data_IF_879084433760
#
_entry.id   IF_879084433760
#
_cell.length_a   1.000
_cell.length_b   1.000
_cell.length_c   1.000
_cell.angle_alpha   90.00
_cell.angle_beta   90.00
_cell.angle_gamma   90.00
#
_symmetry.space_group_name_H-M   'P 1'
#
loop_
_entity.id
_entity.type
_entity.pdbx_description
1 polymer ?
#
# COMPACT_ATOMS: atom_id res chain seq x y z
N UNK A 1 7.42 12.99 2.93
CA UNK A 1 7.02 12.75 1.30
C UNK A 1 7.73 11.90 0.93
N UNK A 2 7.99 10.50 0.35
CA UNK A 2 8.30 9.81 0.02
C UNK A 2 8.18 9.11 -1.71
N UNK A 3 8.82 9.72 -2.30
CA UNK A 3 8.29 9.80 -4.17
C UNK A 3 9.35 8.45 -4.51
N UNK A 4 8.20 7.36 -4.81
CA UNK A 4 8.91 6.25 -5.09
C UNK A 4 8.94 5.93 -6.93
N UNK A 5 10.80 6.34 -7.08
CA UNK A 5 10.98 6.14 -8.77
C UNK A 5 11.88 4.83 -9.19
N UNK A 6 11.30 4.53 -9.93
CA UNK A 6 12.06 3.32 -10.31
C UNK A 6 12.54 3.27 -12.27
N UNK A 7 12.92 4.20 -12.38
CA UNK A 7 13.45 4.66 -13.70
C UNK A 7 15.19 4.58 -13.82
N UNK A 8 16.28 4.35 -14.71
CA UNK A 8 17.45 4.48 -14.07
C UNK A 8 18.02 5.95 -14.76
N UNK A 9 16.65 6.48 -15.55
CA UNK A 9 17.14 7.73 -16.12
C UNK A 9 15.61 8.64 -15.96
N UNK A 10 15.90 9.80 -15.67
CA UNK A 10 14.68 10.76 -15.73
C UNK A 10 15.24 11.21 -17.26
N UNK A 11 13.65 11.92 -17.90
CA UNK A 11 13.67 12.56 -19.12
C UNK A 11 15.03 13.32 -19.44
N UNK A 12 15.61 13.89 -18.53
CA UNK A 12 16.72 14.91 -19.48
C UNK A 12 18.14 13.45 -18.84
N UNK A 13 17.93 12.58 -18.69
CA UNK A 13 19.41 11.90 -18.87
C UNK A 13 19.65 11.56 -17.12
N UNK A 14 19.28 12.30 -16.23
CA UNK A 14 20.07 11.97 -14.85
C UNK A 14 19.40 10.65 -14.39
N UNK A 15 20.77 10.69 -13.82
CA UNK A 15 20.59 9.09 -12.69
C UNK A 15 19.39 9.10 -11.71
N UNK A 16 18.45 7.96 -11.52
CA UNK A 16 17.48 8.20 -10.21
C UNK A 16 18.83 7.06 -9.61
N UNK A 17 18.60 7.26 -8.35
CA UNK A 17 19.50 6.22 -7.38
C UNK A 17 18.82 4.93 -6.98
N UNK A 18 17.51 4.79 -7.71
CA UNK A 18 16.72 3.74 -7.36
C UNK A 18 16.62 2.80 -8.04
N UNK A 19 17.34 2.03 -8.22
CA UNK A 19 17.38 0.69 -9.32
C UNK A 19 17.66 -0.75 -7.96
N UNK A 20 16.92 -0.68 -7.23
CA UNK A 20 16.74 -1.84 -6.02
C UNK A 20 15.84 -1.75 -5.63
N UNK A 21 15.61 -3.28 -4.49
CA UNK A 21 14.34 -3.44 -4.00
C UNK A 21 14.43 -2.66 -2.70
N UNK A 22 13.47 -2.07 -2.29
CA UNK A 22 13.54 -1.07 -1.15
C UNK A 22 12.61 -2.05 0.10
N UNK A 23 12.75 -1.92 0.98
CA UNK A 23 12.11 -2.18 2.01
C UNK A 23 12.02 -0.90 3.38
N UNK A 24 10.53 -1.04 3.85
CA UNK A 24 10.17 -0.31 5.52
C UNK A 24 9.74 -0.76 6.24
N UNK A 25 10.50 -1.00 7.11
CA UNK A 25 9.94 -1.98 8.63
C UNK A 25 9.62 -0.89 9.69
N UNK A 26 8.67 -0.68 9.56
CA UNK A 26 7.98 -0.75 11.32
C UNK A 26 7.80 -1.59 12.54
N UNK A 27 8.64 -1.76 13.29
CA UNK A 27 8.63 -2.44 14.21
C UNK A 27 8.29 -2.45 15.82
N UNK A 28 7.87 -2.56 16.46
CA UNK A 28 7.09 -1.84 18.06
C UNK A 28 7.25 -0.73 17.98
N UNK A 29 6.65 -0.10 16.71
CA UNK A 29 6.45 1.47 16.70
C UNK A 29 4.89 2.01 17.21
N UNK A 30 5.10 3.07 17.53
CA UNK A 30 3.77 3.72 18.07
C UNK A 30 3.80 5.23 16.42
N UNK A 31 2.64 5.31 15.97
CA UNK A 31 2.10 6.11 15.08
C UNK A 31 0.88 6.49 15.47
N UNK A 32 0.91 7.91 16.19
CA UNK A 32 0.30 8.39 16.75
C UNK A 32 -0.56 10.31 16.58
N UNK A 33 -1.36 10.61 16.40
CA UNK A 33 -1.68 11.85 16.61
C UNK A 33 -1.53 12.75 15.27
N UNK A 34 -1.14 11.83 14.35
CA UNK A 34 -0.63 12.98 12.68
C UNK A 34 -2.03 13.67 12.26
N UNK A 35 -1.81 14.45 11.98
CA UNK A 35 -2.71 15.49 11.15
C UNK A 35 -3.68 14.62 9.80
N UNK A 36 -2.59 14.17 8.86
CA UNK A 36 -2.64 13.33 7.49
C UNK A 36 -2.36 11.91 8.21
N UNK A 37 -2.40 11.14 6.78
CA UNK A 37 -1.91 10.08 6.94
C UNK A 37 -0.71 9.23 8.06
N UNK A 38 -0.96 8.15 8.60
CA UNK A 38 -0.10 7.32 9.60
C UNK A 38 1.31 7.21 8.48
N UNK A 39 0.97 6.57 7.20
CA UNK A 39 1.47 6.08 6.25
C UNK A 39 1.42 6.58 4.92
N UNK A 40 1.86 7.19 3.68
CA UNK A 40 1.28 7.67 2.88
C UNK A 40 2.50 7.27 1.79
N UNK A 41 2.36 6.47 0.76
CA UNK A 41 3.23 5.99 -0.43
C UNK A 41 2.65 6.43 -1.67
N UNK A 42 3.25 6.96 -2.27
CA UNK A 42 3.18 7.82 -3.42
C UNK A 42 4.10 7.05 -4.98
N UNK A 43 3.51 6.42 -5.48
CA UNK A 43 4.26 5.61 -6.82
C UNK A 43 4.01 6.50 -8.13
N UNK A 44 4.87 7.51 -8.22
CA UNK A 44 4.38 8.35 -8.95
C UNK A 44 4.63 8.12 -10.46
N UNK A 45 5.30 6.97 -10.87
CA UNK A 45 5.84 6.82 -12.28
C UNK A 45 5.39 5.61 -13.03
N UNK A 46 5.13 6.05 -14.40
CA UNK A 46 5.25 5.12 -15.81
C UNK A 46 6.52 5.16 -16.24
N UNK A 47 6.63 3.95 -16.81
CA UNK A 47 8.00 3.00 -16.92
C UNK A 47 7.69 3.20 -18.38
N UNK A 48 7.85 3.85 -19.45
CA UNK A 48 7.97 3.24 -21.30
C UNK A 48 9.00 2.61 -21.47
N UNK A 49 9.90 1.98 -20.71
CA UNK A 49 10.48 1.16 -21.24
C UNK A 49 10.69 -0.05 -20.60
N UNK A 50 11.30 -1.65 -20.84
CA UNK A 50 11.51 -2.90 -20.56
C UNK A 50 12.56 -2.25 -19.41
N UNK A 51 12.43 -2.08 -17.72
CA UNK A 51 13.17 -2.29 -16.95
C UNK A 51 12.92 -2.78 -16.12
N UNK A 52 13.65 -3.82 -15.34
CA UNK A 52 13.71 -4.84 -14.39
C UNK A 52 12.98 -4.33 -13.22
N UNK A 53 11.73 -5.63 -12.75
CA UNK A 53 11.26 -5.12 -11.89
C UNK A 53 11.64 -5.12 -10.47
N UNK A 54 11.21 -4.26 -9.83
CA UNK A 54 11.87 -3.63 -8.42
C UNK A 54 10.41 -3.98 -7.26
N UNK A 55 11.51 -4.54 -6.50
CA UNK A 55 10.13 -4.91 -5.02
C UNK A 55 10.06 -3.99 -3.91
N UNK A 56 8.96 -3.23 -4.00
CA UNK A 56 8.84 -2.37 -2.04
C UNK A 56 8.12 -3.41 -1.56
N UNK A 57 8.64 -3.25 -0.14
CA UNK A 57 8.06 -4.27 0.77
C UNK A 57 7.86 -3.51 2.34
N UNK A 58 6.57 -3.08 2.04
CA UNK A 58 6.11 -2.94 3.75
C UNK A 58 6.02 -3.43 4.67
N UNK A 59 6.31 -3.07 6.19
CA UNK A 59 6.03 -4.42 6.93
C UNK A 59 5.70 -3.59 8.14
N UNK A 60 4.64 -3.76 8.55
CA UNK A 60 4.37 -3.03 9.94
C UNK A 60 4.10 -4.40 11.25
N UNK A 61 4.83 -4.27 11.74
CA UNK A 61 4.99 -5.70 13.38
C UNK A 61 4.79 -4.83 14.61
N UNK A 62 4.26 -5.70 15.10
CA UNK A 62 3.85 -5.39 16.63
C UNK A 62 3.55 -3.89 17.16
N UNK A 63 2.56 -3.28 15.77
CA UNK A 63 3.19 -1.70 16.15
C UNK A 63 1.56 -1.32 16.25
N UNK A 64 1.51 0.01 16.85
CA UNK A 64 -0.17 0.65 16.98
C UNK A 64 0.26 1.83 16.07
N UNK A 65 -0.93 2.01 15.39
CA UNK A 65 -0.92 2.94 14.74
C UNK A 65 -2.93 3.68 14.76
N UNK A 66 -2.79 4.81 15.23
CA UNK A 66 -3.78 5.60 16.23
C UNK A 66 -3.89 6.84 15.98
N UNK A 67 -5.41 7.23 15.85
CA UNK A 67 -5.73 8.82 16.39
C UNK A 67 -5.15 9.12 15.38
N UNK A 68 -4.83 8.95 13.92
CA UNK A 68 -3.84 9.85 12.51
C UNK A 68 -5.37 10.23 12.16
N UNK A 69 -5.29 10.97 11.12
CA UNK A 69 -5.79 11.71 9.82
C UNK A 69 -6.42 10.14 8.92
N UNK A 70 -5.66 9.53 8.51
CA UNK A 70 -5.69 8.19 8.02
C UNK A 70 -4.81 6.84 8.73
N UNK A 71 -4.80 5.77 8.12
CA UNK A 71 -4.15 4.55 9.30
C UNK A 71 -2.98 4.87 7.70
N UNK A 72 -2.91 3.52 6.07
CA UNK A 72 -1.99 3.54 5.46
C UNK A 72 -2.85 4.05 4.06
N UNK A 73 -2.19 4.71 3.37
CA UNK A 73 -3.07 5.15 2.18
C UNK A 73 -1.90 5.36 1.23
N UNK A 74 -1.91 4.21 -0.08
CA UNK A 74 -1.24 4.13 -1.26
C UNK A 74 -1.79 4.91 -2.38
N UNK A 75 -1.19 5.82 -3.19
CA UNK A 75 -1.42 6.45 -4.50
C UNK A 75 -0.54 6.27 -5.13
N UNK A 76 -1.14 5.27 -6.72
CA UNK A 76 -0.55 5.46 -7.35
C UNK A 76 -1.08 6.31 -8.74
N UNK A 77 0.09 7.22 -9.28
CA UNK A 77 -0.24 8.28 -10.27
C UNK A 77 -0.79 7.75 -11.56
N UNK A 78 0.52 6.94 -12.01
CA UNK A 78 -0.07 5.73 -13.33
C UNK A 78 -0.21 4.49 -12.80
N UNK A 79 -1.31 3.90 -13.04
CA UNK A 79 -1.79 2.74 -12.86
C UNK A 79 -1.10 1.67 -14.11
N UNK A 80 -1.35 2.44 -15.19
CA UNK A 80 -0.85 1.27 -16.62
C UNK A 80 0.14 0.44 -17.13
N UNK A 81 1.05 0.92 -16.51
CA UNK A 81 2.50 0.40 -16.97
C UNK A 81 3.66 1.03 -15.72
N UNK A 82 4.07 0.44 -14.66
CA UNK A 82 4.71 0.22 -13.26
C UNK A 82 5.54 -0.86 -13.65
N UNK A 83 7.16 -0.76 -13.06
CA UNK A 83 7.77 -1.72 -12.83
C UNK A 83 8.04 -2.04 -11.47
N UNK A 84 6.93 -1.85 -10.41
CA UNK A 84 7.23 -1.59 -9.22
C UNK A 84 6.23 -2.74 -8.55
N UNK A 85 6.78 -3.72 -8.05
CA UNK A 85 5.72 -4.88 -7.24
C UNK A 85 5.92 -4.44 -5.64
N UNK A 86 4.72 -4.11 -5.15
CA UNK A 86 4.36 -3.59 -3.91
C UNK A 86 3.64 -5.40 -3.20
N UNK A 87 4.74 -5.50 -1.84
CA UNK A 87 3.95 -6.31 -0.74
C UNK A 87 4.41 -5.82 0.57
N UNK A 88 2.46 -6.02 1.40
CA UNK A 88 2.35 -5.16 2.75
C UNK A 88 2.30 -6.31 3.69
N UNK A 89 2.41 -6.11 4.59
CA UNK A 89 2.63 -7.21 5.45
C UNK A 89 2.79 -6.63 6.61
N UNK A 90 1.38 -6.89 7.72
CA UNK A 90 0.73 -6.65 9.02
C UNK A 90 0.68 -7.85 9.95
N UNK A 91 1.48 -7.35 10.72
CA UNK A 91 1.56 -8.77 12.03
C UNK A 91 1.59 -8.00 13.42
N UNK A 92 0.81 -8.69 14.44
CA UNK A 92 0.64 -8.34 15.32
C UNK A 92 0.17 -6.47 15.78
N UNK A 93 -0.52 -6.40 14.44
CA UNK A 93 -0.55 -4.86 14.57
C UNK A 93 -2.01 -4.16 15.49
N UNK A 94 -2.23 -2.81 15.81
CA UNK A 94 -3.47 -2.68 16.25
C UNK A 94 -3.73 -1.22 15.58
N UNK A 95 -4.50 -1.21 14.21
CA UNK A 95 -4.77 -0.05 14.14
C UNK A 95 -6.50 0.54 14.63
N UNK A 96 -6.37 1.94 15.21
CA UNK A 96 -7.46 2.02 15.86
C UNK A 96 -7.93 3.94 16.03
N UNK A 97 -9.17 4.08 16.23
CA UNK A 97 -9.31 5.63 16.06
C UNK A 97 -8.99 6.78 15.13
N UNK A 98 -8.45 5.93 13.94
CA UNK A 98 -7.85 7.08 12.95
C UNK A 98 -9.67 7.39 12.26
N UNK A 99 -9.11 8.41 11.55
CA UNK A 99 -10.30 9.33 11.12
C UNK A 99 -11.03 9.14 10.18
N UNK A 100 -10.29 8.73 9.10
CA UNK A 100 -10.46 8.59 7.42
C UNK A 100 -10.16 7.48 7.16
N UNK A 101 -10.62 6.08 6.54
CA UNK A 101 -9.68 5.22 6.11
C UNK A 101 -8.72 4.41 7.31
N UNK A 102 -8.13 3.24 6.39
CA UNK A 102 -7.56 2.47 7.86
C UNK A 102 -6.49 2.06 6.41
N UNK A 103 -6.69 1.08 5.59
CA UNK A 103 -5.23 0.35 4.35
C UNK A 103 -6.10 0.64 3.37
N UNK A 104 -6.40 1.60 2.05
CA UNK A 104 -6.38 2.18 0.88
C UNK A 104 -5.29 2.14 0.00
N UNK A 105 -5.19 1.33 -0.34
CA UNK A 105 -3.91 0.78 -1.65
C UNK A 105 -4.76 1.20 -3.04
N UNK A 106 -4.25 1.50 -4.01
CA UNK A 106 -4.29 1.25 -5.21
C UNK A 106 -2.91 0.75 -6.30
N UNK A 107 -2.63 -0.19 -6.55
CA UNK A 107 -1.43 -1.15 -6.86
C UNK A 107 -1.68 -1.22 -8.76
N UNK A 108 0.05 -0.70 -8.98
CA UNK A 108 -0.05 -0.57 -10.92
C UNK A 108 -0.40 -1.20 -11.34
N UNK A 109 -0.60 -1.35 -12.77
CA UNK A 109 -0.27 -2.91 -13.57
C UNK A 109 1.16 -3.11 -13.92
N UNK A 110 1.45 -4.13 -13.64
CA UNK A 110 3.52 -4.95 -13.49
C UNK A 110 3.22 -4.90 -15.43
N UNK A 111 3.82 -4.43 -16.29
CA UNK A 111 3.72 -4.46 -18.26
C UNK A 111 4.35 -6.19 -18.22
N UNK A 112 5.13 -6.65 -17.26
CA UNK A 112 5.64 -8.05 -17.76
C UNK A 112 4.69 -9.03 -17.40
N UNK A 113 3.48 -9.36 -18.22
CA UNK A 113 2.70 -10.85 -18.54
C UNK A 113 3.46 -11.97 -18.22
N UNK A 114 4.47 -12.20 -16.93
CA UNK A 114 4.60 -13.64 -16.56
C UNK A 114 3.66 -13.90 -15.23
N UNK A 115 3.51 -14.60 -14.73
CA UNK A 115 2.54 -15.10 -13.92
C UNK A 115 3.10 -15.51 -12.21
N UNK A 116 4.32 -14.66 -12.71
CA UNK A 116 5.57 -15.09 -11.14
C UNK A 116 5.86 -13.61 -10.64
N UNK A 117 5.29 -12.65 -11.11
CA UNK A 117 5.21 -11.44 -10.29
C UNK A 117 3.74 -10.76 -9.65
N UNK A 118 3.58 -11.44 -8.72
CA UNK A 118 1.94 -10.70 -7.81
C UNK A 118 2.29 -10.11 -6.69
N UNK A 119 1.63 -8.80 -6.46
CA UNK A 119 1.52 -8.44 -5.68
C UNK A 119 0.88 -8.72 -4.13
N UNK A 120 1.45 -8.51 -3.12
CA UNK A 120 0.68 -9.04 -2.13
C UNK A 120 0.31 -8.72 -0.83
N UNK A 121 -0.87 -8.66 -0.33
CA UNK A 121 -0.98 -8.22 1.09
C UNK A 121 -1.32 -9.05 1.90
N UNK A 122 -0.68 -9.19 3.22
CA UNK A 122 -0.97 -10.49 4.17
C UNK A 122 -0.81 -9.35 5.19
N UNK A 123 -2.10 -10.05 6.21
CA UNK A 123 -2.83 -9.27 7.38
C UNK A 123 -2.29 -10.94 8.28
N UNK A 124 -1.68 -10.79 9.21
CA UNK A 124 -2.18 -11.83 10.43
C UNK A 124 -2.11 -11.01 11.38
N UNK A 125 -3.00 -11.71 12.77
CA UNK A 125 -3.02 -11.76 13.78
C UNK A 125 -3.56 -9.77 14.22
N UNK A 126 -3.90 -9.14 13.25
CA UNK A 126 -4.27 -7.76 13.58
C UNK A 126 -5.43 -7.40 14.13
N UNK A 127 -5.93 -5.99 14.55
CA UNK A 127 -7.19 -5.59 15.57
C UNK A 127 -6.85 -4.22 14.76
N UNK A 128 -8.00 -3.98 13.96
CA UNK A 128 -9.09 -2.68 13.49
C UNK A 128 -10.17 -2.74 14.47
N UNK A 129 -9.76 -1.78 14.97
CA UNK A 129 -10.93 -1.00 15.86
C UNK A 129 -11.61 0.34 15.92
N UNK A 130 -12.40 0.49 16.77
CA UNK A 130 -12.69 2.51 16.35
C UNK A 130 -13.01 2.98 14.96
N UNK A 131 -12.09 2.68 14.43
CA UNK A 131 -11.80 3.72 13.34
C UNK A 131 -12.97 4.36 12.55
N UNK A 132 -13.24 5.69 12.44
CA UNK A 132 -14.36 5.96 11.58
C UNK A 132 -14.05 6.31 9.94
N UNK A 133 -14.87 6.38 9.37
CA UNK A 133 -14.98 5.98 7.54
C UNK A 133 -14.08 5.32 7.36
N UNK A 134 -14.15 4.24 8.24
CA UNK A 134 -12.66 3.08 7.73
C UNK A 134 -13.13 2.28 6.20
N UNK A 135 -11.70 1.84 5.61
CA UNK A 135 -11.78 1.83 4.13
C UNK A 135 -10.66 1.05 4.40
N UNK A 136 -10.93 -0.69 3.83
CA UNK A 136 -9.86 -1.55 3.81
C UNK A 136 -9.94 -2.25 2.42
N UNK A 137 -9.10 -1.35 1.55
CA UNK A 137 -9.54 -1.47 -0.14
C UNK A 137 -8.17 -1.81 -0.81
N UNK A 138 -8.16 -3.14 -1.16
CA UNK A 138 -7.21 -3.51 -2.83
C UNK A 138 -7.22 -3.13 -3.96
N UNK A 139 -7.18 -2.08 -4.46
CA UNK A 139 -7.35 -2.42 -5.98
C UNK A 139 -6.67 -1.56 -6.75
N UNK A 140 -7.01 -1.76 -8.22
CA UNK A 140 -6.02 -2.21 -9.53
C UNK A 140 -5.32 -2.70 -9.77
N UNK A 141 -4.46 -3.18 -9.88
CA UNK A 141 -3.58 -4.93 -10.61
C UNK A 141 -4.01 -5.61 -9.69
N UNK A 142 -4.06 -7.10 -10.01
CA UNK A 142 -4.12 -8.34 -9.32
C UNK A 142 -3.28 -8.47 -7.76
N UNK A 143 -3.56 -8.83 -7.04
CA UNK A 143 -2.42 -9.44 -5.47
C UNK A 143 -3.06 -10.26 -5.20
N UNK A 144 -2.03 -11.43 -4.14
CA UNK A 144 -2.49 -12.30 -3.52
C UNK A 144 -3.10 -12.07 -2.14
N UNK A 145 -4.00 -12.03 -1.21
CA UNK A 145 -4.65 -11.09 -0.55
C UNK A 145 -4.87 -11.98 0.71
N UNK A 146 -4.21 -12.29 1.56
CA UNK A 146 -4.32 -13.55 2.92
C UNK A 146 -4.29 -12.42 4.23
N UNK A 147 -5.98 -12.45 4.68
CA UNK A 147 -6.00 -12.21 6.30
C UNK A 147 -6.58 -13.28 7.18
N UNK A 148 -5.75 -13.14 8.49
CA UNK A 148 -5.58 -14.43 8.94
C UNK A 148 -5.64 -14.05 10.22
N UNK A 149 -6.53 -14.43 11.02
CA UNK A 149 -6.69 -14.35 12.60
C UNK A 149 -6.81 -12.50 13.16
N UNK A 150 -6.81 -12.12 12.20
CA UNK A 150 -7.43 -10.41 12.19
C UNK A 150 -8.88 -10.45 12.62
N UNK A 151 -9.13 -9.26 13.67
CA UNK A 151 -10.36 -8.65 14.14
C UNK A 151 -10.69 -7.10 13.62
N UNK A 152 -11.73 -7.35 13.11
CA UNK A 152 -12.51 -5.78 12.96
C UNK A 152 -13.36 -5.87 13.97
N UNK A 153 -13.09 -4.56 15.14
CA UNK A 153 -14.11 -4.44 15.90
C UNK A 153 -14.44 -2.76 15.76
N UNK A 154 -16.35 -2.04 16.26
CA UNK A 154 -16.58 -1.43 15.97
C UNK A 154 -16.38 0.00 15.15
N UNK A 155 -15.95 -0.93 14.15
CA UNK A 155 -15.16 0.49 12.75
C UNK A 155 -16.69 0.99 12.20
N UNK A 156 -16.81 2.67 12.04
CA UNK A 156 -17.64 2.42 10.92
C UNK A 156 -16.93 2.61 9.75
N UNK A 157 -17.82 1.47 8.68
CA UNK A 157 -17.32 1.56 7.36
C UNK A 157 -17.30 2.27 6.42
N UNK A 158 -16.99 3.80 5.73
CA UNK A 158 -17.63 4.25 4.53
C UNK A 158 -18.20 3.68 3.50
N UNK A 159 -17.62 2.57 3.34
CA UNK A 159 -18.53 1.76 2.73
C UNK A 159 -18.57 0.40 2.30
N UNK A 160 -17.64 -0.91 2.21
CA UNK A 160 -18.18 -2.27 2.72
C UNK A 160 -16.67 -2.10 3.75
N UNK A 161 -16.69 -3.41 4.56
CA UNK A 161 -15.17 -3.83 5.67
C UNK A 161 -14.18 -4.14 4.86
N UNK A 162 -14.14 -4.41 3.76
CA UNK A 162 -13.41 -5.20 3.06
C UNK A 162 -13.27 -5.20 1.31
N UNK A 163 -12.54 -4.36 0.72
CA UNK A 163 -13.18 -4.09 -0.97
C UNK A 163 -12.07 -4.73 -1.49
N UNK A 164 -12.26 -5.60 -2.50
CA UNK A 164 -11.54 -5.97 -3.84
C UNK A 164 -12.01 -6.14 -4.53
N UNK A 165 -10.67 -4.49 -5.55
CA UNK A 165 -11.13 -4.01 -6.71
C UNK A 165 -10.00 -4.23 -7.83
N UNK A 166 -11.05 -4.40 -8.91
CA UNK A 166 -9.97 -4.02 -10.21
C UNK A 166 -10.42 -2.94 -11.29
N UNK A 167 -9.20 -2.30 -11.43
CA UNK A 167 -9.83 -1.31 -13.08
C UNK A 167 -10.48 -1.41 -13.86
N UNK A 168 -11.65 -0.60 -13.44
CA UNK A 168 -12.16 -0.94 -15.03
C UNK A 168 -11.85 0.46 -16.23
N UNK A 169 -11.25 0.02 -17.06
CA UNK A 169 -11.28 0.73 -18.33
C UNK A 169 -12.85 1.25 -18.60
N UNK A 170 -13.03 2.47 -18.18
CA UNK A 170 -14.23 3.01 -19.11
C UNK A 170 -13.67 3.42 -20.61
N UNK A 171 -14.32 2.33 -21.57
CA UNK A 171 -14.67 2.21 -22.92
C UNK A 171 -14.75 3.75 -23.28
#
# INVERSE_FOLDING_TARGET
MGLYYNRYLDELGNHYLRKANETLKCIQCEITHNKREAILMESPNWDLHKSNISETVIMINSSLITDNGKGIYHFSRDMRQSNNLFHYVFQDDTIERNKYGGFDVRLPYVWQYNENFTHSVYMDNNTWMNNRDLILSIDGHYAEVNITRTKFNNNFCKDGLLSIGAWKKSC
#
